data_IF_400652577466
#
_entry.id   IF_400652577466
#
_cell.length_a   1.000
_cell.length_b   1.000
_cell.length_c   1.000
_cell.angle_alpha   90.00
_cell.angle_beta   90.00
_cell.angle_gamma   90.00
#
_symmetry.space_group_name_H-M   'P 1'
#
loop_
_entity.id
_entity.type
_entity.pdbx_description
1 polymer ?
#
# COMPACT_ATOMS: atom_id res chain seq x y z
N UNK A 1 23.93 -18.45 -24.90
CA UNK A 1 23.98 -19.86 -24.12
C UNK A 1 23.39 -19.98 -22.57
N UNK A 2 23.74 -18.61 -21.93
CA UNK A 2 23.66 -19.04 -20.34
C UNK A 2 21.97 -18.70 -19.83
N UNK A 3 21.89 -18.06 -21.16
CA UNK A 3 19.84 -17.33 -21.13
C UNK A 3 18.89 -18.04 -21.04
N UNK A 4 19.11 -19.17 -21.87
CA UNK A 4 17.77 -19.56 -22.40
C UNK A 4 17.88 -20.80 -21.28
N UNK A 5 18.62 -21.49 -20.74
CA UNK A 5 18.36 -22.14 -19.64
C UNK A 5 17.74 -21.83 -17.89
N UNK A 6 18.11 -20.43 -17.79
CA UNK A 6 17.57 -19.95 -16.64
C UNK A 6 15.95 -19.49 -16.66
N UNK A 7 15.42 -19.65 -17.92
CA UNK A 7 13.76 -18.99 -17.74
C UNK A 7 12.75 -19.76 -17.15
N UNK A 8 13.07 -21.04 -17.55
CA UNK A 8 12.15 -21.70 -16.71
C UNK A 8 12.68 -22.34 -15.29
N UNK A 9 13.47 -21.53 -14.77
CA UNK A 9 14.04 -22.24 -13.49
C UNK A 9 13.54 -22.03 -12.29
N UNK A 10 12.81 -22.60 -11.43
CA UNK A 10 11.90 -22.33 -10.11
C UNK A 10 12.88 -21.78 -9.48
N UNK A 11 14.16 -21.79 -9.70
CA UNK A 11 15.09 -21.75 -8.49
C UNK A 11 15.79 -19.97 -8.89
N UNK A 12 14.92 -19.51 -9.80
CA UNK A 12 16.08 -18.45 -10.24
C UNK A 12 15.88 -17.30 -9.33
N UNK A 13 15.28 -17.01 -8.70
CA UNK A 13 14.89 -16.25 -7.06
C UNK A 13 15.91 -16.31 -6.28
N UNK A 14 16.63 -17.71 -5.86
CA UNK A 14 18.05 -17.78 -5.61
C UNK A 14 19.30 -17.54 -6.25
N UNK A 15 19.57 -17.75 -7.52
CA UNK A 15 20.37 -17.59 -8.55
C UNK A 15 20.61 -16.14 -8.36
N UNK A 16 19.68 -15.03 -8.71
CA UNK A 16 19.47 -13.82 -8.49
C UNK A 16 20.41 -13.46 -6.89
N UNK A 17 19.39 -13.94 -6.00
CA UNK A 17 20.01 -12.96 -4.61
C UNK A 17 21.63 -13.62 -4.70
N UNK A 18 22.12 -14.42 -4.92
CA UNK A 18 23.68 -14.55 -4.76
C UNK A 18 24.70 -13.93 -6.18
N UNK A 19 24.01 -13.20 -6.93
CA UNK A 19 24.92 -13.03 -8.13
C UNK A 19 25.16 -13.87 -9.59
N UNK A 20 24.82 -15.28 -9.35
CA UNK A 20 24.45 -15.86 -10.64
C UNK A 20 23.90 -15.92 -11.58
N UNK A 21 23.07 -14.78 -11.26
CA UNK A 21 22.06 -13.76 -12.96
C UNK A 21 22.21 -12.59 -12.68
N UNK A 22 22.97 -11.99 -13.97
CA UNK A 22 23.01 -10.48 -13.97
C UNK A 22 21.82 -9.87 -14.05
N UNK A 23 21.96 -9.10 -13.12
CA UNK A 23 20.75 -8.11 -12.64
C UNK A 23 21.22 -6.81 -11.80
N UNK A 24 20.76 -5.27 -12.21
CA UNK A 24 21.50 -4.76 -11.42
C UNK A 24 21.60 -4.36 -9.77
N UNK A 25 21.15 -6.04 -9.12
CA UNK A 25 21.66 -5.80 -7.76
C UNK A 25 22.67 -6.55 -7.36
N UNK A 26 23.28 -5.81 -6.58
CA UNK A 26 24.84 -6.75 -6.29
C UNK A 26 24.37 -8.52 -5.41
N UNK A 27 25.27 -9.41 -5.32
CA UNK A 27 25.13 -10.27 -4.38
C UNK A 27 24.66 -9.86 -3.10
N UNK A 28 23.12 -10.26 -2.80
CA UNK A 28 21.99 -9.50 -1.62
C UNK A 28 22.52 -10.78 -0.46
N UNK A 29 22.50 -12.06 -0.64
CA UNK A 29 22.70 -13.00 0.29
C UNK A 29 23.62 -13.91 0.13
N UNK A 30 24.38 -14.65 0.92
CA UNK A 30 25.48 -15.46 0.71
C UNK A 30 24.89 -16.69 0.93
N UNK A 31 25.31 -17.61 -0.15
CA UNK A 31 24.87 -18.89 -0.39
C UNK A 31 25.07 -19.74 1.19
N UNK A 32 23.97 -20.47 1.85
CA UNK A 32 24.23 -21.04 3.05
C UNK A 32 23.85 -19.83 4.61
N UNK A 33 23.90 -18.74 4.35
CA UNK A 33 23.57 -17.79 5.28
C UNK A 33 22.15 -17.96 6.07
N UNK A 34 21.72 -17.57 7.08
CA UNK A 34 20.51 -18.01 7.32
C UNK A 34 19.34 -17.05 6.72
N UNK A 35 19.83 -15.97 6.29
CA UNK A 35 18.57 -15.20 5.32
C UNK A 35 18.46 -16.36 4.26
N UNK A 36 19.45 -16.83 3.71
CA UNK A 36 19.47 -17.62 2.28
C UNK A 36 18.84 -18.72 2.35
N UNK A 37 18.84 -19.66 3.67
CA UNK A 37 18.03 -20.29 3.46
C UNK A 37 16.67 -20.69 3.58
N UNK A 38 16.08 -19.03 4.64
CA UNK A 38 14.46 -19.18 4.44
C UNK A 38 13.99 -18.91 2.86
N UNK A 39 15.02 -18.21 2.18
CA UNK A 39 14.75 -18.14 1.14
C UNK A 39 14.42 -19.28 0.45
N UNK A 40 15.23 -20.09 0.62
CA UNK A 40 15.68 -21.53 -0.49
C UNK A 40 14.44 -22.17 0.34
N UNK A 41 13.89 -22.19 1.45
CA UNK A 41 12.90 -22.71 2.30
C UNK A 41 11.46 -22.56 1.32
N UNK A 42 11.25 -21.24 1.22
CA UNK A 42 10.28 -20.98 0.80
C UNK A 42 9.81 -20.74 -0.68
N UNK A 43 10.79 -20.50 -1.57
CA UNK A 43 10.85 -20.64 -3.14
C UNK A 43 10.95 -22.50 -3.22
N UNK A 44 11.35 -23.70 -2.46
CA UNK A 44 11.01 -25.04 -2.29
C UNK A 44 9.30 -24.88 -2.18
N UNK A 45 8.81 -24.61 -0.96
CA UNK A 45 7.49 -24.77 -0.88
C UNK A 45 6.48 -24.31 -1.59
N UNK A 46 7.01 -23.09 -2.43
CA UNK A 46 6.37 -22.30 -3.70
C UNK A 46 6.28 -23.02 -5.19
N UNK A 47 7.28 -23.75 -4.88
CA UNK A 47 7.35 -24.79 -6.20
C UNK A 47 7.00 -26.59 -6.12
N UNK A 48 6.31 -26.66 -4.68
CA UNK A 48 5.44 -27.94 -4.38
C UNK A 48 6.33 -29.08 -3.61
N UNK A 49 7.43 -28.50 -3.56
CA UNK A 49 8.60 -29.44 -2.86
C UNK A 49 8.24 -29.87 -1.09
N UNK A 50 7.02 -30.04 -0.89
CA UNK A 50 6.38 -30.23 0.72
C UNK A 50 7.36 -31.20 0.99
N UNK A 51 8.34 -32.11 0.79
CA UNK A 51 9.02 -33.23 1.29
C UNK A 51 10.16 -32.85 2.02
N UNK A 52 10.29 -31.39 1.90
CA UNK A 52 11.39 -31.28 3.14
C UNK A 52 11.06 -30.53 4.12
N UNK A 53 10.19 -30.16 4.77
CA UNK A 53 9.44 -29.59 5.94
C UNK A 53 9.81 -30.85 7.41
N UNK A 54 9.68 -31.96 7.20
CA UNK A 54 10.19 -32.83 8.34
C UNK A 54 11.46 -33.21 8.77
N UNK A 55 12.34 -33.35 8.03
CA UNK A 55 13.63 -33.61 8.55
C UNK A 55 14.78 -32.71 8.79
N UNK A 56 14.77 -31.08 8.66
CA UNK A 56 15.58 -29.99 8.89
C UNK A 56 14.88 -29.31 10.03
N UNK A 57 14.20 -29.76 10.72
CA UNK A 57 13.64 -29.38 12.36
C UNK A 57 14.40 -29.96 13.31
N UNK A 58 15.05 -31.13 12.98
CA UNK A 58 15.70 -31.94 14.10
C UNK A 58 17.40 -31.56 14.13
N UNK A 59 17.72 -31.04 13.25
CA UNK A 59 19.78 -31.27 13.35
C UNK A 59 20.08 -29.97 13.35
N UNK A 60 19.15 -28.51 13.43
CA UNK A 60 20.10 -26.87 13.02
C UNK A 60 20.15 -26.71 14.52
N UNK A 61 21.44 -26.48 14.94
CA UNK A 61 21.77 -25.68 15.74
C UNK A 61 21.69 -24.10 15.63
N UNK A 62 20.45 -23.53 14.62
CA UNK A 62 19.91 -22.76 13.92
C UNK A 62 19.19 -21.84 15.30
N UNK A 63 19.20 -20.91 15.54
CA UNK A 63 18.53 -19.81 16.59
C UNK A 63 16.98 -20.44 15.85
N UNK A 64 16.39 -20.22 16.45
CA UNK A 64 14.82 -20.45 15.77
C UNK A 64 14.74 -19.13 15.52
N UNK A 65 14.30 -18.69 14.48
CA UNK A 65 13.85 -17.57 13.67
C UNK A 65 13.40 -16.11 14.19
N UNK A 66 12.33 -16.82 16.08
CA UNK A 66 11.67 -16.24 16.59
C UNK A 66 12.46 -15.81 17.70
N UNK A 67 13.93 -16.49 18.23
CA UNK A 67 14.68 -16.43 19.40
C UNK A 67 15.13 -15.07 19.49
N UNK A 68 15.38 -14.56 21.02
CA UNK A 68 15.39 -13.14 20.62
C UNK A 68 14.45 -11.95 20.17
N UNK A 69 13.29 -12.68 19.79
CA UNK A 69 12.06 -11.80 19.61
C UNK A 69 11.23 -11.78 20.93
N UNK A 70 11.32 -9.99 21.28
CA UNK A 70 10.33 -10.29 22.38
C UNK A 70 9.19 -9.78 21.85
N UNK A 71 7.70 -10.10 22.57
CA UNK A 71 6.67 -9.49 22.24
C UNK A 71 6.70 -7.55 22.68
N UNK A 72 6.12 -7.21 22.36
CA UNK A 72 6.02 -5.80 22.97
C UNK A 72 4.81 -5.44 23.96
N UNK A 73 5.58 -4.50 24.94
CA UNK A 73 4.38 -3.87 25.92
C UNK A 73 2.84 -3.91 25.44
N UNK A 74 1.78 -4.12 25.61
CA UNK A 74 0.25 -4.35 25.81
C UNK A 74 0.12 -3.25 25.13
N UNK A 75 0.45 -2.01 26.12
CA UNK A 75 0.23 -0.57 26.04
C UNK A 75 1.41 0.04 24.60
N UNK A 76 2.35 -0.28 24.36
CA UNK A 76 3.27 0.16 23.07
C UNK A 76 2.60 -0.49 21.63
N UNK A 77 1.96 -1.67 22.35
CA UNK A 77 1.31 -2.50 20.91
C UNK A 77 0.20 -1.32 20.47
N UNK A 78 -1.11 -0.96 21.43
CA UNK A 78 -2.04 -0.52 21.28
C UNK A 78 -1.58 0.64 20.92
N UNK A 79 -0.67 1.62 20.88
CA UNK A 79 -0.24 2.89 20.49
C UNK A 79 -0.17 2.45 19.02
N UNK A 80 0.84 1.54 18.71
CA UNK A 80 1.33 1.42 17.08
C UNK A 80 -0.30 0.93 16.33
N UNK A 81 -1.09 0.40 16.77
CA UNK A 81 -2.28 0.40 16.16
C UNK A 81 -2.72 1.59 15.88
N UNK A 82 -3.16 1.85 16.84
CA UNK A 82 -4.15 3.90 16.68
C UNK A 82 -2.95 4.50 15.99
N UNK A 83 -1.70 4.51 16.41
CA UNK A 83 -1.13 5.37 15.23
C UNK A 83 -0.73 5.03 13.52
N UNK A 84 -0.95 3.74 13.24
CA UNK A 84 -0.69 2.89 12.36
C UNK A 84 -2.03 2.80 11.58
N UNK A 85 -3.18 2.62 12.06
CA UNK A 85 -4.26 2.64 11.40
C UNK A 85 -5.49 4.18 11.38
N UNK A 86 -5.20 4.94 12.36
CA UNK A 86 -5.59 5.48 12.78
C UNK A 86 -5.52 7.40 13.02
N UNK A 87 -3.82 7.09 12.94
CA UNK A 87 -2.96 8.26 12.85
C UNK A 87 -3.03 9.08 14.32
N UNK A 88 -3.73 8.40 15.16
CA UNK A 88 -4.17 9.06 16.70
C UNK A 88 -3.64 8.09 17.56
N UNK A 89 -3.53 8.79 18.71
CA UNK A 89 -3.12 8.06 20.19
C UNK A 89 -4.17 7.41 20.65
N UNK A 90 -3.82 6.39 21.68
CA UNK A 90 -5.19 5.86 22.41
C UNK A 90 -5.70 6.93 22.90
N UNK A 91 -7.35 6.86 23.35
CA UNK A 91 -7.91 7.65 24.16
C UNK A 91 -7.56 6.99 25.77
N UNK A 92 -8.00 7.34 26.45
CA UNK A 92 -7.99 6.79 28.09
C UNK A 92 -8.97 5.70 28.11
N UNK A 93 -10.50 5.74 27.53
CA UNK A 93 -10.57 4.29 27.47
C UNK A 93 -10.10 3.26 27.18
N UNK A 94 -9.33 3.34 25.99
CA UNK A 94 -8.66 2.05 24.96
C UNK A 94 -7.44 2.21 26.29
N UNK A 95 -6.62 2.89 26.70
CA UNK A 95 -6.22 2.84 27.89
C UNK A 95 -5.79 1.82 28.75
N UNK A 96 -7.08 2.45 29.76
CA UNK A 96 -7.55 1.53 30.88
C UNK A 96 -7.98 0.35 30.44
N UNK A 97 -8.69 0.10 29.31
CA UNK A 97 -8.84 -1.57 28.87
C UNK A 97 -7.39 -2.43 28.85
N UNK A 98 -6.85 -1.87 27.94
CA UNK A 98 -5.72 -2.54 27.84
C UNK A 98 -4.85 -2.96 29.30
N UNK A 99 -4.76 -1.96 29.65
CA UNK A 99 -4.13 -2.07 31.08
C UNK A 99 -4.94 -3.20 32.11
N UNK A 100 -5.85 -2.93 32.01
CA UNK A 100 -7.16 -4.10 32.80
C UNK A 100 -6.99 -5.39 32.21
N UNK A 101 -7.26 -5.87 30.89
CA UNK A 101 -7.21 -6.62 30.45
C UNK A 101 -5.96 -6.72 29.30
N UNK A 102 -5.30 -6.79 29.35
CA UNK A 102 -4.20 -6.89 27.97
C UNK A 102 -4.36 -7.08 26.87
N UNK A 103 -3.87 -8.17 26.46
CA UNK A 103 -4.17 -8.52 24.79
C UNK A 103 -5.51 -8.80 24.36
N UNK A 104 -6.48 -9.18 25.66
CA UNK A 104 -8.19 -9.76 25.33
C UNK A 104 -8.78 -8.24 24.92
N UNK A 105 -8.10 -6.71 25.44
CA UNK A 105 -8.59 -5.96 25.08
C UNK A 105 -8.82 -5.12 23.47
N UNK A 106 -7.55 -5.53 22.87
CA UNK A 106 -6.74 -5.15 22.05
C UNK A 106 -7.96 -5.20 20.47
N UNK A 107 -8.56 -6.64 20.39
CA UNK A 107 -9.56 -7.04 19.28
C UNK A 107 -10.92 -6.19 18.96
N UNK A 108 -11.72 -6.00 19.80
CA UNK A 108 -12.54 -5.16 20.33
C UNK A 108 -11.93 -3.60 19.62
N UNK A 109 -11.23 -3.26 20.45
CA UNK A 109 -10.50 -1.99 19.98
C UNK A 109 -10.11 -1.70 18.56
N UNK A 110 -9.33 -3.20 17.76
CA UNK A 110 -9.14 -2.45 16.99
C UNK A 110 -10.51 -2.72 15.44
N UNK A 111 -11.52 -3.33 16.23
CA UNK A 111 -12.82 -3.35 15.73
C UNK A 111 -13.72 -2.24 15.68
N UNK A 112 -13.08 -1.66 16.65
CA UNK A 112 -14.25 0.15 16.45
C UNK A 112 -13.06 0.91 15.55
N UNK A 113 -11.70 0.94 15.52
CA UNK A 113 -10.93 1.40 15.05
C UNK A 113 -10.74 1.26 13.91
N UNK A 114 -11.14 0.44 12.80
CA UNK A 114 -11.24 -0.22 11.59
C UNK A 114 -12.82 0.53 10.86
N UNK A 115 -13.69 0.93 11.66
CA UNK A 115 -15.18 2.24 11.61
C UNK A 115 -14.84 3.04 11.59
N UNK A 116 -13.43 4.06 11.87
CA UNK A 116 -12.98 5.01 12.26
C UNK A 116 -12.78 5.83 11.05
N UNK A 117 -13.31 7.00 10.55
CA UNK A 117 -13.23 7.76 9.57
C UNK A 117 -11.53 8.11 8.83
N UNK A 118 -11.01 8.39 10.61
CA UNK A 118 -9.35 8.12 10.48
C UNK A 118 -8.62 6.72 10.13
N UNK A 119 -9.24 5.86 9.80
CA UNK A 119 -8.57 4.60 9.09
C UNK A 119 -9.07 4.68 7.97
N UNK A 120 -10.41 5.60 7.57
CA UNK A 120 -10.44 5.64 5.97
C UNK A 120 -9.52 6.72 5.34
N UNK A 121 -9.27 6.94 6.02
CA UNK A 121 -8.33 8.48 5.47
C UNK A 121 -7.13 7.66 5.71
N UNK A 122 -6.38 7.36 6.79
CA UNK A 122 -4.98 6.62 6.63
C UNK A 122 -4.78 5.37 5.09
N UNK A 123 -6.01 4.77 5.21
CA UNK A 123 -6.30 3.68 4.14
C UNK A 123 -5.97 4.47 2.17
N UNK A 124 -6.96 5.69 2.29
CA UNK A 124 -6.47 6.50 1.13
C UNK A 124 -5.51 7.18 1.03
N UNK A 125 -4.60 7.26 2.00
CA UNK A 125 -2.90 7.92 2.13
C UNK A 125 -2.21 6.79 1.44
N UNK A 126 -2.21 5.51 2.14
CA UNK A 126 -1.43 4.05 1.62
C UNK A 126 -1.68 3.80 0.54
N UNK A 127 -3.23 4.08 -0.41
CA UNK A 127 -3.28 3.95 -1.44
C UNK A 127 -2.65 5.00 -2.19
N UNK A 128 -2.90 6.27 -1.86
CA UNK A 128 -2.23 7.18 -2.89
C UNK A 128 -0.73 7.30 -2.88
N UNK A 129 -0.03 6.62 -1.84
CA UNK A 129 1.63 6.04 -2.06
C UNK A 129 1.74 4.67 -3.32
N UNK A 130 0.32 4.54 -3.78
CA UNK A 130 0.71 2.85 -4.93
C UNK A 130 -0.04 3.66 -5.92
N UNK A 131 -1.10 4.47 -5.92
CA UNK A 131 -1.35 5.03 -7.44
C UNK A 131 -0.75 6.65 -7.70
N UNK A 132 -0.15 7.23 -6.72
CA UNK A 132 0.43 8.48 -7.13
C UNK A 132 -0.48 9.53 -8.46
N UNK A 133 -1.71 9.57 -7.68
CA UNK A 133 -2.66 10.48 -8.16
C UNK A 133 -2.49 11.80 -7.99
N UNK A 134 -1.78 12.53 -7.11
CA UNK A 134 -1.76 13.53 -6.90
C UNK A 134 -0.91 14.33 -7.89
N UNK A 135 -0.02 13.22 -8.03
CA UNK A 135 1.51 13.93 -9.10
C UNK A 135 2.13 14.37 -7.97
N UNK A 136 3.15 14.99 -9.15
CA UNK A 136 4.42 15.63 -8.85
C UNK A 136 3.49 17.17 -8.61
N UNK A 137 3.59 17.92 -8.04
CA UNK A 137 3.27 19.24 -7.95
C UNK A 137 1.92 19.84 -7.96
N UNK A 138 0.94 18.65 -7.23
CA UNK A 138 -0.44 18.58 -7.63
C UNK A 138 -1.15 19.33 -8.78
N UNK A 139 -0.14 18.55 -9.76
CA UNK A 139 -0.69 18.88 -11.09
C UNK A 139 -0.54 17.57 -12.07
N UNK A 140 -1.34 16.51 -11.90
CA UNK A 140 -1.36 15.50 -12.71
C UNK A 140 -0.90 15.50 -14.29
N UNK A 141 -1.55 16.71 -14.59
CA UNK A 141 -1.54 16.19 -16.15
C UNK A 141 0.28 17.10 -17.05
N UNK A 142 0.63 17.45 -16.16
CA UNK A 142 2.20 17.61 -15.81
C UNK A 142 2.99 16.06 -16.22
N UNK A 143 2.60 15.24 -16.01
CA UNK A 143 3.14 14.13 -16.26
C UNK A 143 2.84 13.06 -17.75
N UNK A 144 1.62 13.77 -17.73
CA UNK A 144 1.25 13.70 -19.33
C UNK A 144 2.09 14.36 -20.05
N UNK A 145 1.68 13.86 -21.31
CA UNK A 145 2.09 14.27 -22.80
C UNK A 145 1.40 15.92 -23.04
N UNK A 146 1.92 16.79 -22.91
CA UNK A 146 1.87 18.35 -23.60
C UNK A 146 0.49 18.71 -24.17
N UNK A 147 0.98 17.92 -25.40
CA UNK A 147 0.99 17.70 -26.52
C UNK A 147 -0.60 16.80 -26.94
N UNK A 148 -0.80 15.93 -26.00
CA UNK A 148 -2.15 14.96 -25.77
C UNK A 148 -3.05 16.07 -25.48
N UNK A 149 -3.01 16.93 -24.58
CA UNK A 149 -3.60 18.26 -23.95
C UNK A 149 -3.95 19.05 -24.93
N UNK A 150 -3.27 19.58 -25.30
CA UNK A 150 -3.10 20.91 -25.82
C UNK A 150 -4.72 21.10 -26.50
N UNK A 151 -5.57 20.60 -26.87
CA UNK A 151 -6.73 20.82 -27.23
C UNK A 151 -8.23 21.18 -26.29
N UNK A 152 -7.68 20.31 -25.41
CA UNK A 152 -8.96 20.46 -24.14
C UNK A 152 -8.11 20.82 -22.85
N UNK A 153 -6.65 21.25 -22.75
CA UNK A 153 -6.06 21.50 -21.59
C UNK A 153 -7.01 23.10 -21.26
N UNK A 154 -8.00 23.83 -21.78
CA UNK A 154 -8.10 24.85 -21.09
C UNK A 154 -9.89 24.68 -21.70
N UNK A 155 -10.71 23.68 -21.45
CA UNK A 155 -11.83 23.44 -21.43
C UNK A 155 -12.83 24.02 -20.37
N UNK A 156 -12.32 24.62 -19.92
CA UNK A 156 -13.57 25.32 -18.31
C UNK A 156 -13.53 26.97 -19.03
N UNK A 157 -12.13 27.82 -20.13
CA UNK A 157 -12.94 28.74 -20.70
C UNK A 157 -13.64 28.59 -21.54
N UNK A 158 -14.67 27.47 -22.09
CA UNK A 158 -15.32 27.79 -22.90
C UNK A 158 -16.57 27.43 -22.25
N UNK A 159 -16.56 27.39 -21.07
CA UNK A 159 -17.69 26.88 -20.24
C UNK A 159 -18.73 28.33 -20.25
N UNK A 160 -20.14 27.89 -19.95
CA UNK A 160 -20.67 29.05 -20.43
C UNK A 160 -21.02 29.54 -18.95
N UNK A 161 -20.82 30.56 -18.22
CA UNK A 161 -20.66 31.50 -17.29
C UNK A 161 -21.59 32.46 -17.27
N UNK A 162 -22.84 32.73 -18.29
CA UNK A 162 -23.18 33.73 -18.79
C UNK A 162 -24.11 34.44 -17.54
N UNK A 163 -24.21 34.29 -16.76
CA UNK A 163 -24.99 34.74 -15.09
C UNK A 163 -23.70 35.81 -15.05
N UNK A 164 -22.26 35.72 -14.91
CA UNK A 164 -21.69 36.16 -14.56
C UNK A 164 -21.62 37.52 -15.55
N UNK A 165 -21.72 38.66 -14.80
CA UNK A 165 -21.81 39.73 -15.92
C UNK A 165 -20.01 40.43 -15.46
N UNK A 166 -19.25 40.42 -14.65
CA UNK A 166 -17.94 40.58 -14.76
C UNK A 166 -16.71 39.77 -15.26
N UNK A 167 -16.10 39.90 -16.28
CA UNK A 167 -15.46 39.74 -16.90
C UNK A 167 -14.09 38.76 -16.05
N UNK A 168 -13.88 39.43 -14.97
CA UNK A 168 -13.16 38.99 -14.23
C UNK A 168 -13.53 37.77 -13.07
N UNK A 169 -14.72 38.04 -12.86
CA UNK A 169 -15.13 37.25 -12.03
C UNK A 169 -15.63 35.64 -12.63
N UNK A 170 -15.43 35.81 -14.09
CA UNK A 170 -15.87 34.70 -14.83
C UNK A 170 -14.83 34.00 -15.00
N UNK A 171 -13.47 35.16 -15.27
CA UNK A 171 -12.27 34.11 -15.34
C UNK A 171 -11.59 33.51 -13.98
N UNK A 172 -12.28 33.78 -13.18
CA UNK A 172 -12.05 33.15 -11.34
C UNK A 172 -13.11 32.24 -11.36
N UNK A 173 -14.01 32.24 -11.66
CA UNK A 173 -15.01 30.94 -11.76
C UNK A 173 -14.52 29.85 -12.45
N UNK A 174 -14.22 30.33 -13.84
CA UNK A 174 -13.40 29.20 -14.74
C UNK A 174 -12.00 28.39 -13.93
N UNK A 175 -11.31 29.53 -13.17
CA UNK A 175 -10.20 28.33 -12.49
C UNK A 175 -10.49 28.15 -11.91
N UNK A 176 -11.92 28.62 -10.65
CA UNK A 176 -12.13 27.74 -9.59
C UNK A 176 -12.85 26.29 -9.98
N UNK A 177 -13.26 26.12 -11.35
CA UNK A 177 -14.13 25.16 -11.91
C UNK A 177 -12.65 23.95 -12.17
N UNK A 178 -11.70 24.55 -12.61
CA UNK A 178 -11.21 23.94 -13.30
C UNK A 178 -10.19 22.81 -12.14
N UNK A 179 -10.00 23.78 -11.00
CA UNK A 179 -9.33 22.97 -9.74
C UNK A 179 -10.51 22.32 -9.06
N UNK A 180 -11.95 22.35 -9.19
CA UNK A 180 -12.84 21.64 -8.44
C UNK A 180 -12.60 20.16 -9.10
N UNK A 181 -12.80 20.50 -10.39
CA UNK A 181 -12.64 18.92 -11.27
C UNK A 181 -11.10 18.43 -11.11
N UNK A 182 -9.64 19.16 -10.69
CA UNK A 182 -8.92 17.98 -10.59
C UNK A 182 -8.76 17.54 -9.14
N UNK A 183 -8.93 18.41 -8.51
CA UNK A 183 -9.10 17.72 -6.77
C UNK A 183 -10.36 16.71 -7.14
N UNK A 184 -11.57 16.90 -7.43
CA UNK A 184 -12.51 15.18 -7.86
C UNK A 184 -11.56 14.04 -8.43
N UNK A 185 -10.98 14.67 -9.74
CA UNK A 185 -10.25 12.82 -10.39
C UNK A 185 -9.11 12.58 -9.36
N UNK A 186 -8.76 13.61 -9.11
CA UNK A 186 -7.55 13.17 -7.73
C UNK A 186 -8.00 12.67 -6.52
N UNK A 187 -9.07 12.90 -6.11
CA UNK A 187 -9.46 11.92 -4.93
C UNK A 187 -10.35 10.71 -5.43
N UNK A 188 -10.81 10.44 -6.96
CA UNK A 188 -11.73 9.67 -7.48
C UNK A 188 -10.92 8.39 -6.91
N UNK A 189 -9.72 8.02 -7.23
CA UNK A 189 -9.61 6.29 -7.01
C UNK A 189 -9.05 6.00 -5.24
N UNK A 190 -9.15 7.39 -4.38
CA UNK A 190 -9.29 7.41 -3.24
C UNK A 190 -10.83 6.93 -2.31
N UNK A 191 -11.55 7.54 -3.08
CA UNK A 191 -12.83 7.60 -2.56
C UNK A 191 -13.10 5.83 -2.72
N UNK A 192 -13.01 5.61 -4.35
CA UNK A 192 -13.75 3.96 -4.57
C UNK A 192 -12.66 3.17 -3.49
N UNK A 193 -11.16 3.25 -3.26
CA UNK A 193 -11.00 2.21 -2.04
C UNK A 193 -11.50 2.41 -0.39
N UNK A 194 -11.94 3.66 -0.59
CA UNK A 194 -12.98 3.61 0.83
C UNK A 194 -14.00 3.08 0.57
N UNK A 195 -14.83 3.37 -0.25
CA UNK A 195 -16.08 2.69 -1.14
C UNK A 195 -16.01 1.07 -0.77
N UNK A 196 -15.19 0.44 -1.13
CA UNK A 196 -14.82 -1.04 -1.73
C UNK A 196 -14.70 -1.51 0.00
N UNK A 197 -13.88 -0.90 0.77
CA UNK A 197 -13.99 -1.38 1.94
C UNK A 197 -14.94 -1.37 3.27
N UNK A 198 -15.64 0.04 2.94
CA UNK A 198 -16.67 0.59 3.70
C UNK A 198 -17.71 -0.64 3.72
N UNK A 199 -17.57 -1.30 2.22
CA UNK A 199 -19.28 -1.93 1.90
C UNK A 199 -18.91 -3.21 1.81
N UNK A 200 -17.61 -3.69 2.57
CA UNK A 200 -16.98 -4.93 2.26
C UNK A 200 -17.07 -5.98 0.98
N UNK A 201 -16.96 -5.18 -0.24
CA UNK A 201 -17.07 -5.45 -1.75
C UNK A 201 -15.51 -6.47 -2.10
N UNK A 202 -15.30 -7.00 -2.98
CA UNK A 202 -14.21 -7.45 -3.31
C UNK A 202 -13.52 -6.65 -3.66
N UNK A 203 -11.77 -6.82 -3.11
CA UNK A 203 -11.05 -6.15 -3.54
C UNK A 203 -10.60 -5.89 -5.32
N UNK A 204 -10.97 -6.78 -5.84
CA UNK A 204 -10.62 -6.86 -7.45
C UNK A 204 -11.48 -5.71 -8.15
N UNK A 205 -11.93 -5.29 -7.58
CA UNK A 205 -13.33 -3.63 -7.69
C UNK A 205 -12.44 -2.58 -8.20
N UNK A 206 -10.98 -2.83 -7.62
CA UNK A 206 -10.51 -1.81 -7.38
C UNK A 206 -9.70 -1.07 -9.14
N UNK A 207 -9.99 -2.00 -9.98
CA UNK A 207 -10.02 -2.58 -11.69
C UNK A 207 -10.76 -2.95 -12.26
N UNK A 208 -11.83 -3.29 -11.68
CA UNK A 208 -12.56 -4.11 -12.31
C UNK A 208 -14.23 -3.28 -12.10
N UNK A 209 -14.14 -2.57 -11.37
CA UNK A 209 -15.46 -1.71 -11.42
C UNK A 209 -15.53 -0.74 -12.37
N UNK A 210 -17.16 -0.95 -12.79
CA UNK A 210 -17.94 -0.18 -14.16
C UNK A 210 -18.67 1.16 -13.82
N UNK A 211 -18.08 1.13 -12.09
CA UNK A 211 -18.98 2.49 -11.79
C UNK A 211 -18.14 3.34 -10.77
N UNK A 212 -18.59 4.90 -10.95
CA UNK A 212 -18.03 5.56 -9.93
C UNK A 212 -19.13 6.59 -9.21
#
# INVERSE_FOLDING_TARGET
>A
MVREETEGNPFRMLLKVVGELDHGGEDVLQPGSARYRILEEFVRRVNGDSSAASDTASNMNTVPFFQGIEMIDDAKLLRRLTLSLAARLPNAEESDAVASNGLDAVAPILDRLLTEEAFYDRLAEGFNDIFLTPGIDDVAENVLSYEHFEKTRHWYQNWDFAEISDEKERERAGWKLAADYRDSMQREPMELVKYIVRNDRPFTELITADFI
#
